data_IF_269864844181
#
_entry.id   IF_269864844181
#
_cell.length_a   1.000
_cell.length_b   1.000
_cell.length_c   1.000
_cell.angle_alpha   90.00
_cell.angle_beta   90.00
_cell.angle_gamma   90.00
#
_symmetry.space_group_name_H-M   'P 1'
#
loop_
_entity.id
_entity.type
_entity.pdbx_description
1 polymer ?
#
# COMPACT_ATOMS: atom_id res chain seq x y z
N UNK A 1 -12.70 -7.84 0.69
CA UNK A 1 -11.14 -7.48 -0.64
C UNK A 1 -10.81 -6.15 -0.04
N UNK A 2 -9.70 -5.73 0.11
CA UNK A 2 -9.46 -4.56 0.88
C UNK A 2 -8.21 -3.48 0.26
N UNK A 3 -8.74 -2.83 0.19
CA UNK A 3 -7.31 -2.10 -1.01
C UNK A 3 -6.65 -1.20 0.40
N UNK A 4 -5.36 -0.72 -0.06
CA UNK A 4 -3.98 -0.64 0.57
C UNK A 4 -3.41 0.73 -0.26
N UNK A 5 -3.34 1.96 0.03
CA UNK A 5 -2.65 2.85 -0.76
C UNK A 5 -1.30 3.14 -0.20
N UNK A 6 -0.25 2.78 -0.88
CA UNK A 6 0.84 3.91 -1.55
C UNK A 6 1.13 4.96 -1.10
N UNK A 7 2.01 5.72 -1.08
CA UNK A 7 2.07 7.11 -0.65
C UNK A 7 2.10 8.10 -2.00
N UNK A 8 2.93 6.98 -3.39
CA UNK A 8 2.93 7.72 -4.41
C UNK A 8 1.90 8.15 -5.34
N UNK A 9 0.93 7.74 -5.05
CA UNK A 9 -0.46 8.07 -6.20
C UNK A 9 -1.53 8.14 -5.21
N UNK A 10 -1.45 9.07 -4.00
CA UNK A 10 -2.85 8.66 -3.64
C UNK A 10 -4.24 9.42 -3.80
N UNK A 11 -3.94 10.12 -4.76
CA UNK A 11 -4.90 10.64 -5.37
C UNK A 11 -5.78 9.65 -6.11
N UNK A 12 -4.49 8.93 -7.07
CA UNK A 12 -5.49 7.79 -7.82
C UNK A 12 -5.96 6.27 -6.95
N UNK A 13 -5.07 6.08 -5.47
CA UNK A 13 -6.20 5.39 -4.92
C UNK A 13 -7.11 5.67 -4.24
N UNK A 14 -7.82 6.88 -3.87
CA UNK A 14 -8.76 7.21 -3.33
C UNK A 14 -9.69 7.27 -4.63
N UNK A 15 -9.51 7.64 -5.71
CA UNK A 15 -10.64 8.03 -6.66
C UNK A 15 -11.13 6.48 -7.31
N UNK A 16 -10.02 5.25 -6.92
CA UNK A 16 -10.59 3.50 -7.40
C UNK A 16 -11.06 3.37 -6.22
N UNK A 17 -10.66 3.62 -4.83
CA UNK A 17 -11.87 3.72 -3.44
C UNK A 17 -12.85 3.52 -3.59
N UNK A 18 -13.24 4.97 -4.03
CA UNK A 18 -14.39 5.34 -4.46
C UNK A 18 -15.40 5.02 -5.32
N UNK A 19 -15.10 4.38 -6.38
CA UNK A 19 -15.51 4.01 -7.52
C UNK A 19 -15.74 2.70 -7.15
N UNK A 20 -15.24 2.01 -6.66
CA UNK A 20 -15.68 0.51 -5.84
C UNK A 20 -16.04 0.63 -4.30
N UNK A 21 -16.75 1.63 -3.88
CA UNK A 21 -17.13 1.78 -2.76
C UNK A 21 -16.50 1.12 -1.44
N UNK A 22 -15.14 0.89 -1.59
CA UNK A 22 -14.89 0.50 -0.65
C UNK A 22 -13.52 1.45 -0.16
N UNK A 23 -13.60 1.42 1.08
CA UNK A 23 -12.42 2.27 2.26
C UNK A 23 -11.15 1.74 2.15
N UNK A 24 -10.30 2.85 1.91
CA UNK A 24 -9.01 2.57 2.55
C UNK A 24 -8.89 1.87 3.72
N UNK A 25 -7.13 0.80 3.75
CA UNK A 25 -7.06 0.34 4.71
C UNK A 25 -6.34 1.55 5.60
N UNK A 26 -6.84 1.87 6.90
CA UNK A 26 -6.30 2.81 8.02
C UNK A 26 -4.28 2.33 8.29
N UNK A 27 -3.52 3.03 7.15
CA UNK A 27 -2.11 2.63 7.31
C UNK A 27 -1.38 4.00 8.03
N UNK A 28 -0.42 4.36 8.41
CA UNK A 28 0.60 4.60 8.72
C UNK A 28 2.01 4.53 7.89
N UNK A 29 2.38 5.37 6.91
CA UNK A 29 3.70 5.58 5.92
C UNK A 29 4.52 5.64 6.44
N UNK A 30 5.56 6.50 6.71
CA UNK A 30 6.30 7.36 7.11
C UNK A 30 7.45 7.33 6.64
N UNK A 31 8.47 8.06 6.13
CA UNK A 31 9.72 8.21 5.58
C UNK A 31 10.57 9.31 6.56
N UNK A 32 11.65 8.72 6.81
CA UNK A 32 12.45 9.85 7.48
C UNK A 32 13.47 10.29 6.62
N UNK A 33 14.34 10.78 7.29
CA UNK A 33 15.49 11.78 6.30
C UNK A 33 16.95 10.74 5.57
N UNK A 34 17.29 9.62 6.60
CA UNK A 34 17.93 8.68 7.02
C UNK A 34 17.64 7.96 5.20
N UNK A 35 16.08 8.07 5.15
CA UNK A 35 15.68 7.07 3.85
C UNK A 35 14.89 5.43 4.72
N UNK A 36 14.96 6.03 5.83
CA UNK A 36 14.10 5.01 6.55
C UNK A 36 12.80 4.63 6.29
N UNK A 37 11.86 3.75 6.01
CA UNK A 37 10.93 3.74 6.02
C UNK A 37 9.76 2.65 6.70
N UNK A 38 8.78 3.42 7.26
CA UNK A 38 8.05 2.52 8.69
C UNK A 38 6.53 2.73 8.27
N UNK A 39 6.05 1.43 8.09
CA UNK A 39 4.92 1.10 7.34
C UNK A 39 4.16 0.88 9.19
N UNK A 40 2.89 1.00 9.21
CA UNK A 40 1.91 0.47 10.35
C UNK A 40 0.41 0.36 9.63
N UNK A 41 0.01 -0.83 9.60
CA UNK A 41 -1.02 -1.62 9.15
C UNK A 41 -2.06 -1.06 10.79
N UNK A 42 -3.44 0.16 10.97
CA UNK A 42 -3.95 0.33 12.00
C UNK A 42 -5.56 -0.33 11.85
N UNK A 43 -5.42 -1.85 11.33
CA UNK A 43 -7.03 -1.99 11.26
C UNK A 43 -6.27 -3.47 11.26
N UNK A 44 -7.32 -4.76 11.35
CA UNK A 44 -7.34 -5.94 11.27
C UNK A 44 -7.51 -6.94 9.42
N UNK A 45 -6.48 -7.51 9.16
CA UNK A 45 -7.07 -7.57 7.68
C UNK A 45 -6.77 -8.75 7.53
N UNK A 46 -6.80 -9.73 8.45
CA UNK A 46 -6.68 -11.15 8.64
C UNK A 46 -7.51 -11.76 7.08
N UNK A 47 -6.97 -12.89 6.70
CA UNK A 47 -7.85 -13.64 5.76
C UNK A 47 -8.00 -12.46 4.84
N UNK A 48 -7.75 -11.57 4.37
CA UNK A 48 -8.49 -11.10 3.72
C UNK A 48 -7.59 -10.84 2.41
N UNK A 49 -8.40 -10.64 1.20
CA UNK A 49 -7.33 -10.47 -0.07
C UNK A 49 -7.24 -8.78 -0.51
N UNK A 50 -5.81 -8.63 -0.18
CA UNK A 50 -5.54 -7.08 -0.38
C UNK A 50 -4.70 -6.53 -1.44
N UNK A 51 -5.33 -5.55 -1.77
CA UNK A 51 -4.71 -4.87 -3.32
C UNK A 51 -4.09 -3.78 -2.83
N UNK A 52 -2.58 -3.78 -3.12
CA UNK A 52 -1.33 -2.40 -3.14
C UNK A 52 -1.77 -1.30 -3.97
N UNK A 53 -1.99 -0.33 -3.77
CA UNK A 53 -1.94 0.39 -5.51
C UNK A 53 -0.58 1.30 -4.12
N UNK A 54 0.76 1.19 -5.80
CA UNK A 54 1.90 2.04 -5.47
C UNK A 54 2.28 2.27 -6.77
N UNK A 55 2.54 3.10 -7.37
CA UNK A 55 3.14 3.88 -8.04
C UNK A 55 4.49 3.84 -8.46
N UNK A 56 5.72 3.00 -9.12
CA UNK A 56 7.28 3.27 -9.18
C UNK A 56 7.80 3.92 -9.94
N UNK A 57 6.70 5.16 -10.52
CA UNK A 57 7.58 6.41 -10.94
C UNK A 57 8.09 6.56 -9.92
N UNK A 58 9.23 8.12 -10.53
CA UNK A 58 10.82 8.81 -9.37
C UNK A 58 9.39 8.99 -7.88
N UNK A 59 10.25 8.94 -7.37
CA UNK A 59 12.00 8.44 -7.28
C UNK A 59 11.42 6.68 -7.16
N UNK A 60 11.58 6.03 -8.22
CA UNK A 60 11.48 4.63 -8.37
C UNK A 60 12.09 4.06 -7.21
N UNK A 61 12.96 4.29 -7.15
CA UNK A 61 13.81 3.49 -5.63
C UNK A 61 12.80 3.65 -4.42
N UNK A 62 12.65 4.62 -3.69
CA UNK A 62 12.01 4.58 -2.54
C UNK A 62 10.64 4.21 -3.17
N UNK A 63 9.83 4.73 -4.30
CA UNK A 63 8.35 3.78 -4.35
C UNK A 63 8.81 2.43 -4.22
N UNK A 64 9.92 1.51 -4.54
CA UNK A 64 9.61 -0.07 -5.11
C UNK A 64 9.89 -0.27 -3.25
N UNK A 65 10.96 0.08 -2.91
CA UNK A 65 11.18 -0.02 -1.73
C UNK A 65 9.81 0.03 -0.33
N UNK A 66 9.35 1.12 -0.86
CA UNK A 66 8.03 1.31 0.18
C UNK A 66 6.95 -0.16 -0.14
N UNK A 67 7.04 -0.62 -1.43
CA UNK A 67 6.21 -0.98 -2.45
C UNK A 67 6.15 -2.79 -1.40
N UNK A 68 7.91 -2.98 -1.51
CA UNK A 68 7.89 -4.79 -0.85
C UNK A 68 8.16 -4.10 0.59
N UNK A 69 8.14 -3.46 1.44
CA UNK A 69 7.51 -2.90 3.31
C UNK A 69 6.78 -3.41 3.26
N UNK A 70 5.62 -2.67 2.38
CA UNK A 70 3.89 -2.61 2.76
C UNK A 70 3.33 -4.37 2.05
N UNK A 71 3.98 -4.54 1.46
CA UNK A 71 3.78 -6.20 0.86
C UNK A 71 4.18 -7.06 2.18
N UNK A 72 5.40 -6.96 2.59
CA UNK A 72 5.97 -7.80 3.76
C UNK A 72 4.90 -7.02 5.01
N UNK A 73 4.44 -6.65 5.29
CA UNK A 73 3.36 -6.04 6.39
C UNK A 73 2.35 -6.78 6.00
N UNK A 74 1.73 -6.89 5.05
CA UNK A 74 0.60 -7.12 5.04
C UNK A 74 0.71 -8.93 5.26
N UNK A 75 1.67 -9.14 4.50
CA UNK A 75 1.66 -10.54 4.96
C UNK A 75 2.36 -11.55 6.53
N UNK A 76 3.03 -10.48 6.78
CA UNK A 76 3.13 -10.84 8.46
C UNK A 76 1.97 -10.40 9.16
N UNK A 77 0.74 -9.54 8.71
CA UNK A 77 -0.51 -9.68 9.56
C UNK A 77 -1.60 -10.74 8.76
N UNK A 78 -1.10 -11.59 8.42
CA UNK A 78 -2.10 -12.34 7.82
C UNK A 78 -2.84 -12.15 6.45
N UNK A 79 -2.67 -11.43 6.05
CA UNK A 79 -3.69 -11.32 4.31
C UNK A 79 -3.92 -12.55 4.20
N UNK A 80 -4.47 -12.93 3.31
CA UNK A 80 -4.57 -13.93 2.18
C UNK A 80 -4.34 -14.04 1.04
N UNK A 81 -4.20 -12.96 0.68
CA UNK A 81 -3.48 -12.61 -0.60
C UNK A 81 -2.88 -11.00 -0.96
N UNK A 82 -1.83 -11.07 -1.56
CA UNK A 82 -1.58 -9.27 -1.66
C UNK A 82 -1.42 -9.42 -3.02
N UNK A 83 -2.30 -8.61 -3.40
CA UNK A 83 -1.95 -8.55 -5.13
C UNK A 83 -1.30 -6.99 -5.30
N UNK A 84 0.07 -6.72 -6.05
CA UNK A 84 0.57 -5.30 -6.25
C UNK A 84 -0.29 -4.64 -7.50
N UNK A 85 -0.95 -3.69 -7.59
CA UNK A 85 -1.34 -2.63 -8.44
C UNK A 85 -0.63 -1.87 -8.84
N UNK A 86 0.65 -1.64 -9.84
CA UNK A 86 1.55 -0.91 -10.31
C UNK A 86 1.07 -0.25 -11.30
N UNK A 87 0.62 1.45 -11.37
CA UNK A 87 0.35 1.84 -12.11
C UNK A 87 1.57 2.51 -12.82
N UNK A 88 1.86 2.67 -14.22
CA UNK A 88 3.15 3.36 -14.59
C UNK A 88 4.32 2.43 -14.39
N UNK A 89 4.21 1.42 -14.62
CA UNK A 89 5.40 0.84 -14.45
C UNK A 89 6.56 0.66 -15.30
#
# INVERSE_FOLDING_TARGET
>A
MKILSGTSNLKLSKDISKNLKLKLINTNIRRFADGEIYIEINENIRGNSVFVIQSTSNPANDNIMELLLVIDALRRSSAKTVTAVIPYF
#
